data_IF_937747961656
#
_entry.id   IF_937747961656
#
_cell.length_a   1.000
_cell.length_b   1.000
_cell.length_c   1.000
_cell.angle_alpha   90.00
_cell.angle_beta   90.00
_cell.angle_gamma   90.00
#
_symmetry.space_group_name_H-M   'P 1'
#
loop_
_entity.id
_entity.type
_entity.pdbx_description
1 polymer ?
#
# COMPACT_ATOMS: atom_id res chain seq x y z
N UNK A 1 29.03 18.21 -2.74
CA UNK A 1 28.00 17.83 -1.84
C UNK A 1 27.74 16.38 -2.80
N UNK A 2 27.54 15.19 -2.58
CA UNK A 2 27.73 14.28 -3.42
C UNK A 2 26.39 14.21 -4.36
N UNK A 3 25.62 13.93 -5.29
CA UNK A 3 24.44 13.54 -5.65
C UNK A 3 23.99 12.10 -6.00
N UNK A 4 23.09 11.59 -5.31
CA UNK A 4 22.22 10.05 -5.12
C UNK A 4 20.79 10.20 -6.45
N UNK A 5 21.14 9.37 -7.56
CA UNK A 5 19.81 9.07 -8.24
C UNK A 5 19.49 7.86 -7.23
N UNK A 6 17.86 7.65 -6.69
CA UNK A 6 17.57 7.34 -6.19
C UNK A 6 16.07 6.38 -7.32
N UNK A 7 16.21 5.16 -7.99
CA UNK A 7 15.37 4.63 -9.14
C UNK A 7 13.79 4.33 -8.02
N UNK A 8 12.76 4.11 -8.65
CA UNK A 8 11.29 3.69 -8.50
C UNK A 8 11.92 2.49 -7.52
N UNK A 9 12.61 1.29 -7.73
CA UNK A 9 12.74 0.40 -7.10
C UNK A 9 13.54 0.20 -5.34
N UNK A 10 14.42 1.26 -5.29
CA UNK A 10 15.43 2.07 -4.98
C UNK A 10 14.11 2.22 -3.36
N UNK A 11 13.46 3.31 -3.90
CA UNK A 11 12.54 4.12 -3.21
C UNK A 11 11.65 3.47 -2.60
N UNK A 12 10.96 2.10 -3.25
CA UNK A 12 10.16 0.92 -2.54
C UNK A 12 11.00 0.42 -1.92
N UNK A 13 12.16 -0.01 -1.64
CA UNK A 13 12.99 -0.78 -1.01
C UNK A 13 13.15 0.07 0.07
N UNK A 14 13.53 1.51 0.00
CA UNK A 14 13.73 2.72 0.87
C UNK A 14 12.46 2.15 1.86
N UNK A 15 11.11 2.48 1.29
CA UNK A 15 9.94 2.93 1.75
C UNK A 15 9.85 1.66 2.64
N UNK A 16 10.18 0.47 2.19
CA UNK A 16 10.14 -1.08 3.00
C UNK A 16 10.66 -1.22 4.24
N UNK A 17 12.28 -0.32 4.07
CA UNK A 17 12.99 -0.27 5.37
C UNK A 17 12.56 0.18 6.71
N UNK A 18 12.07 1.44 6.18
CA UNK A 18 11.70 2.39 6.77
C UNK A 18 9.88 2.01 7.91
N UNK A 19 9.12 1.24 6.66
CA UNK A 19 7.71 0.88 7.30
C UNK A 19 7.92 -0.37 8.44
N UNK A 20 8.91 -1.50 8.47
CA UNK A 20 9.81 -1.99 9.21
C UNK A 20 9.76 -0.88 11.20
N UNK A 21 9.98 -0.34 11.04
CA UNK A 21 10.85 0.79 11.82
C UNK A 21 9.36 2.40 12.55
N UNK A 22 8.45 1.87 11.50
CA UNK A 22 6.97 2.83 11.92
C UNK A 22 7.10 2.46 13.13
N UNK A 23 6.06 3.43 13.71
CA UNK A 23 6.08 2.90 15.50
C UNK A 23 4.84 2.38 15.32
N UNK A 24 3.56 2.66 14.19
CA UNK A 24 2.33 1.99 14.31
C UNK A 24 2.33 0.34 14.00
N UNK A 25 3.31 0.53 12.93
CA UNK A 25 3.62 -1.10 12.53
C UNK A 25 4.43 -1.76 13.20
N UNK A 26 5.53 -1.29 13.96
CA UNK A 26 5.91 -2.67 14.82
C UNK A 26 4.82 -2.63 16.36
N UNK A 27 4.35 -1.80 16.79
CA UNK A 27 2.86 -1.55 17.93
C UNK A 27 1.50 -2.72 17.59
N UNK A 28 1.35 -2.98 15.96
CA UNK A 28 0.58 -3.71 15.34
C UNK A 28 1.19 -5.24 15.45
N UNK A 29 2.62 -5.11 14.85
CA UNK A 29 3.16 -6.70 15.25
C UNK A 29 3.09 -7.28 16.17
N UNK A 30 3.34 -6.07 17.60
CA UNK A 30 3.36 -7.43 18.81
C UNK A 30 2.19 -7.58 19.56
N UNK A 31 0.95 -6.88 19.24
CA UNK A 31 -0.38 -6.97 19.30
C UNK A 31 -1.37 -6.23 18.57
N UNK A 32 -2.26 -7.21 18.03
CA UNK A 32 -3.31 -6.66 16.79
C UNK A 32 -3.14 -7.21 15.67
N UNK A 33 -3.74 -6.52 14.75
CA UNK A 33 -3.25 -7.29 12.86
C UNK A 33 -3.34 -6.22 11.56
N UNK A 34 -1.68 -6.61 11.41
CA UNK A 34 -1.30 -6.01 10.36
C UNK A 34 -1.72 -6.53 8.86
N UNK A 35 -2.62 -5.89 8.20
CA UNK A 35 -2.66 -6.53 6.92
C UNK A 35 -2.16 -5.25 5.51
N UNK A 36 -1.43 -6.05 4.77
CA UNK A 36 -0.23 -5.42 3.82
C UNK A 36 -1.23 -6.08 2.92
N UNK A 37 -1.95 -5.40 1.90
CA UNK A 37 -2.94 -5.34 0.78
C UNK A 37 -1.89 -5.43 -0.56
N UNK A 38 -2.15 -6.65 -1.06
CA UNK A 38 -1.15 -6.82 -2.56
C UNK A 38 -1.19 -5.43 -3.25
N UNK A 39 0.15 -5.30 -3.75
CA UNK A 39 1.11 -4.05 -4.78
C UNK A 39 2.06 -3.78 -4.82
N UNK A 40 3.20 -3.28 -5.90
CA UNK A 40 4.54 -3.53 -5.85
C UNK A 40 5.31 -3.04 -5.05
N UNK A 41 4.70 -2.08 -4.60
CA UNK A 41 5.33 -1.39 -3.20
C UNK A 41 4.88 -2.32 -2.36
N UNK A 42 4.19 -2.30 -1.90
CA UNK A 42 3.43 -3.14 -0.27
C UNK A 42 4.32 -4.64 -0.60
N UNK A 43 4.84 -4.96 -1.37
CA UNK A 43 5.26 -6.72 -1.85
C UNK A 43 7.24 -6.65 -1.11
N UNK A 44 7.71 -4.86 -1.56
CA UNK A 44 8.53 -5.07 -0.77
C UNK A 44 8.43 -4.66 0.72
N UNK A 45 7.29 -4.07 1.28
CA UNK A 45 7.00 -4.26 2.98
C UNK A 45 6.76 -5.16 3.31
N UNK A 46 5.85 -6.28 2.97
CA UNK A 46 5.28 -7.39 3.23
C UNK A 46 7.03 -8.12 3.27
N UNK A 47 7.98 -8.40 2.36
CA UNK A 47 9.04 -9.25 2.05
C UNK A 47 9.89 -8.60 3.55
N UNK A 48 10.38 -7.13 3.69
CA UNK A 48 10.84 -6.49 4.98
C UNK A 48 10.40 -7.38 6.26
N UNK A 49 8.95 -7.26 6.32
CA UNK A 49 8.17 -6.94 7.88
C UNK A 49 8.06 -8.74 7.91
N UNK A 50 7.83 -9.61 7.07
CA UNK A 50 7.83 -11.30 7.24
C UNK A 50 9.44 -11.72 7.20
N UNK A 51 10.41 -10.70 6.65
CA UNK A 51 11.88 -11.47 6.86
C UNK A 51 12.06 -10.54 8.27
N UNK A 52 11.85 -9.72 8.87
CA UNK A 52 11.54 -9.38 10.22
C UNK A 52 11.09 -9.89 11.33
N UNK A 53 10.51 -10.53 11.15
CA UNK A 53 9.57 -11.71 11.85
C UNK A 53 10.13 -13.28 11.88
N UNK A 54 11.29 -13.43 10.84
CA UNK A 54 11.65 -14.99 10.54
C UNK A 54 11.13 -15.70 9.73
N UNK A 55 9.85 -15.04 9.37
CA UNK A 55 8.40 -15.92 8.73
C UNK A 55 8.43 -15.13 6.48
N UNK A 56 9.66 -15.09 6.24
CA UNK A 56 9.50 -15.06 4.91
C UNK A 56 9.60 -16.49 3.99
N UNK A 57 9.72 -17.41 4.19
CA UNK A 57 9.64 -18.65 3.52
C UNK A 57 8.22 -18.54 2.96
N UNK A 58 8.73 -19.21 1.33
CA UNK A 58 7.32 -18.83 0.78
C UNK A 58 6.76 -17.85 0.18
N UNK A 59 6.97 -16.88 0.38
CA UNK A 59 6.79 -15.39 0.02
C UNK A 59 7.44 -14.92 -0.85
N UNK A 60 6.62 -14.96 -1.77
CA UNK A 60 6.93 -14.28 -3.82
C UNK A 60 6.50 -12.52 -3.62
N UNK A 61 7.64 -11.58 -3.62
CA UNK A 61 7.29 -10.20 -4.21
C UNK A 61 6.30 -9.91 -5.37
N UNK A 62 7.07 -11.27 -6.23
CA UNK A 62 6.95 -10.88 -7.91
C UNK A 62 5.10 -11.12 -8.02
N UNK A 63 4.77 -12.18 -7.76
CA UNK A 63 3.36 -12.04 -7.30
C UNK A 63 2.06 -11.69 -6.55
N UNK A 64 3.03 -10.48 -5.36
CA UNK A 64 1.90 -9.50 -4.97
C UNK A 64 1.74 -8.75 -5.59
N UNK A 65 0.97 -8.51 -6.33
CA UNK A 65 0.39 -7.34 -7.04
C UNK A 65 -1.23 -7.53 -7.42
N UNK A 66 -1.81 -6.74 -7.64
CA UNK A 66 -3.39 -6.71 -8.16
C UNK A 66 -3.72 -5.19 -9.50
N UNK A 67 -4.21 -5.84 -9.81
CA UNK A 67 -4.10 -4.60 -10.97
C UNK A 67 -3.23 -3.96 -11.51
N UNK A 68 -2.64 -4.57 -12.59
CA UNK A 68 -1.42 -4.49 -13.22
C UNK A 68 -1.39 -3.53 -14.33
N UNK A 69 -1.52 -2.35 -14.29
CA UNK A 69 -1.60 -1.51 -15.65
C UNK A 69 0.03 -2.27 -16.72
N UNK A 70 0.24 -2.38 -17.77
CA UNK A 70 1.17 -3.09 -18.51
C UNK A 70 1.18 -1.85 -19.92
N UNK A 71 2.38 -1.61 -20.28
CA UNK A 71 2.53 -1.07 -21.73
C UNK A 71 1.72 -2.10 -22.54
N UNK A 72 0.86 -1.54 -23.43
CA UNK A 72 0.93 -2.03 -25.29
C UNK A 72 1.40 -2.95 -25.49
N UNK A 73 1.20 -4.33 -25.59
CA UNK A 73 1.78 -5.53 -26.05
C UNK A 73 2.83 -6.03 -24.76
N UNK A 74 2.79 -5.65 -23.74
CA UNK A 74 3.61 -6.27 -22.73
C UNK A 74 3.01 -6.92 -21.95
N UNK A 75 3.56 -8.28 -21.72
CA UNK A 75 2.99 -9.45 -20.92
C UNK A 75 3.42 -9.46 -19.79
N UNK A 76 2.35 -9.65 -18.55
CA UNK A 76 3.10 -9.40 -16.90
C UNK A 76 3.35 -10.42 -16.98
N UNK A 77 4.95 -10.94 -16.18
CA UNK A 77 4.94 -12.26 -15.48
C UNK A 77 4.21 -12.94 -15.12
N UNK A 78 3.82 -14.21 -15.46
CA UNK A 78 2.64 -15.10 -14.65
C UNK A 78 3.68 -15.64 -12.86
N UNK A 79 2.56 -15.19 -12.14
CA UNK A 79 2.88 -15.43 -11.31
C UNK A 79 1.67 -15.53 -9.84
N UNK A 80 1.93 -16.55 -9.20
CA UNK A 80 1.07 -17.22 -8.70
C UNK A 80 1.04 -16.13 -7.31
N UNK A 81 -0.88 -15.55 -7.33
CA UNK A 81 -0.63 -14.27 -5.70
C UNK A 81 -2.09 -15.56 -4.73
N UNK A 82 -1.01 -15.54 -4.02
CA UNK A 82 -1.31 -16.24 -2.83
C UNK A 82 -2.17 -15.46 -1.28
N UNK A 83 -2.74 -14.34 -1.89
CA UNK A 83 -3.77 -13.50 -0.88
C UNK A 83 -2.39 -12.09 -0.01
N UNK A 84 -3.45 -11.65 0.21
CA UNK A 84 -2.56 -10.55 1.30
C UNK A 84 -1.28 -11.30 2.09
N UNK A 85 -1.12 -9.97 3.24
CA UNK A 85 -0.44 -10.79 3.90
C UNK A 85 -0.43 -10.13 5.01
N UNK A 86 -1.10 -10.91 5.96
CA UNK A 86 -2.26 -11.06 7.24
C UNK A 86 -1.49 -11.54 8.18
N UNK A 87 -1.37 -10.44 9.21
CA UNK A 87 -0.67 -10.76 10.34
C UNK A 87 -1.04 -10.41 11.69
N UNK A 88 -1.37 -11.25 12.31
CA UNK A 88 -1.91 -11.32 13.81
C UNK A 88 -1.34 -11.61 14.93
N UNK A 89 -1.12 -10.23 16.10
CA UNK A 89 -0.12 -10.85 17.09
C UNK A 89 1.39 -11.25 16.69
N UNK A 90 1.97 -11.42 15.81
CA UNK A 90 3.45 -11.33 15.17
C UNK A 90 3.27 -12.53 14.28
N UNK A 91 2.30 -13.25 14.36
CA UNK A 91 1.93 -14.74 13.16
C UNK A 91 1.18 -14.37 11.92
N UNK A 92 1.88 -14.84 10.69
CA UNK A 92 1.65 -14.80 9.10
C UNK A 92 0.30 -15.46 9.32
N UNK A 93 -0.33 -15.28 8.85
CA UNK A 93 -2.10 -16.10 8.67
C UNK A 93 -1.97 -16.17 7.08
N UNK A 94 -1.00 -16.98 6.37
CA UNK A 94 -0.97 -17.30 4.85
C UNK A 94 -2.92 -17.79 4.54
N UNK A 95 -2.84 -17.34 3.11
CA UNK A 95 -3.78 -17.50 2.24
C UNK A 95 -5.08 -16.72 2.62
N UNK A 96 -4.93 -15.51 3.63
CA UNK A 96 -5.64 -14.97 3.77
C UNK A 96 -5.44 -13.56 3.09
N UNK A 97 -6.79 -12.81 2.62
CA UNK A 97 -6.96 -11.82 2.22
C UNK A 97 -8.00 -10.65 2.99
N UNK A 98 -7.47 -9.05 2.26
CA UNK A 98 -8.54 -8.09 2.95
C UNK A 98 -9.81 -8.22 2.98
N UNK A 99 -10.50 -9.21 1.98
CA UNK A 99 -11.31 -9.43 1.75
C UNK A 99 -12.47 -10.10 2.94
N UNK A 100 -11.73 -11.42 3.53
CA UNK A 100 -12.07 -12.29 4.75
C UNK A 100 -11.69 -11.33 6.00
N UNK A 101 -10.97 -10.59 5.88
CA UNK A 101 -10.46 -10.22 7.46
C UNK A 101 -10.83 -8.61 7.91
N UNK A 102 -11.18 -7.75 6.61
CA UNK A 102 -11.86 -6.57 6.74
C UNK A 102 -12.77 -6.22 8.17
N UNK A 103 -13.70 -7.51 8.03
CA UNK A 103 -14.94 -7.34 9.11
C UNK A 103 -14.31 -8.01 10.41
N UNK A 104 -13.00 -8.56 10.45
CA UNK A 104 -12.73 -8.74 11.65
C UNK A 104 -11.52 -7.14 12.48
N UNK A 105 -11.18 -6.58 11.55
CA UNK A 105 -10.49 -5.54 11.71
C UNK A 105 -10.92 -4.81 12.89
N UNK A 106 -10.25 -4.41 14.23
CA UNK A 106 -10.46 -3.40 14.95
C UNK A 106 -9.70 -2.39 15.40
N UNK A 107 -9.98 -1.33 15.81
CA UNK A 107 -9.45 0.15 16.40
C UNK A 107 -7.73 -0.68 17.16
N UNK A 108 -7.17 0.41 16.96
CA UNK A 108 -6.22 -0.35 17.36
C UNK A 108 -5.10 -1.35 16.00
N UNK A 109 -5.66 -1.75 15.38
CA UNK A 109 -5.16 -2.64 13.72
C UNK A 109 -4.77 -1.47 12.50
N UNK A 110 -4.27 -1.77 11.93
CA UNK A 110 -3.03 -1.11 10.64
C UNK A 110 -3.43 -1.79 9.57
N UNK A 111 -3.60 -1.56 8.49
CA UNK A 111 -4.02 -1.46 7.18
C UNK A 111 -2.63 -0.34 6.42
N UNK A 112 -2.46 -1.51 5.28
CA UNK A 112 -0.83 -0.87 4.42
C UNK A 112 -1.53 -1.00 3.03
N UNK A 113 -1.95 -0.06 2.49
CA UNK A 113 -2.70 0.20 0.90
C UNK A 113 -1.35 0.61 0.21
N UNK A 114 -1.45 0.85 -0.52
CA UNK A 114 -0.78 1.89 -1.67
C UNK A 114 -1.47 2.30 -2.60
N UNK A 115 -1.10 3.79 -3.37
CA UNK A 115 -2.17 4.53 -4.20
C UNK A 115 -1.55 4.78 -5.47
N UNK A 116 -1.70 4.89 -6.07
CA UNK A 116 -1.78 5.35 -7.64
C UNK A 116 -1.35 6.88 -7.97
N UNK A 117 -2.09 7.30 -7.38
CA UNK A 117 -1.40 9.28 -7.32
C UNK A 117 -1.90 9.58 -5.57
N UNK A 118 -0.94 10.81 -5.47
CA UNK A 118 -1.23 11.64 -4.81
C UNK A 118 -0.66 12.86 -4.75
N UNK A 119 -1.09 14.77 -4.72
CA UNK A 119 -1.13 15.32 -4.27
C UNK A 119 0.10 16.27 -3.23
N UNK A 120 0.17 17.71 -3.35
CA UNK A 120 1.45 17.86 -2.65
C UNK A 120 -0.23 18.64 -1.45
N UNK A 121 -1.24 18.35 -1.57
CA UNK A 121 -2.16 18.58 -0.38
C UNK A 121 -2.56 17.33 0.76
N UNK A 122 -1.66 16.56 0.62
CA UNK A 122 -1.65 15.26 1.22
C UNK A 122 -2.93 14.37 1.05
N UNK A 123 -3.60 14.02 0.15
CA UNK A 123 -4.50 13.67 -0.61
C UNK A 123 -3.77 12.41 -1.39
N UNK A 124 -4.40 11.23 -1.53
CA UNK A 124 -3.63 9.82 -1.78
C UNK A 124 -5.18 9.55 -2.71
N UNK A 125 -5.25 8.82 -3.59
CA UNK A 125 -5.73 7.88 -4.52
C UNK A 125 -5.39 6.83 -5.49
N UNK A 126 -6.12 5.30 -5.23
CA UNK A 126 -6.31 4.20 -5.99
C UNK A 126 -6.72 4.09 -7.22
N UNK A 127 -6.32 3.96 -8.44
CA UNK A 127 -7.30 3.40 -9.61
C UNK A 127 -8.25 1.92 -9.01
N UNK A 128 -9.16 1.68 -9.80
CA UNK A 128 -10.04 0.92 -9.80
C UNK A 128 -10.33 0.43 -10.89
N UNK A 129 -10.41 -0.93 -11.16
CA UNK A 129 -10.67 -1.23 -12.27
C UNK A 129 -11.80 -2.75 -12.09
N UNK A 130 -12.26 -2.61 -11.03
CA UNK A 130 -13.29 -3.66 -10.64
C UNK A 130 -14.96 -2.86 -10.63
N UNK A 131 -15.77 -3.11 -11.21
CA UNK A 131 -17.03 -2.06 -11.00
C UNK A 131 -17.63 -2.06 -9.52
N UNK A 132 -17.60 -2.65 -8.67
CA UNK A 132 -17.97 -2.70 -7.29
C UNK A 132 -16.66 -2.70 -6.51
N UNK A 133 -15.67 -1.29 -6.83
CA UNK A 133 -14.77 -0.80 -6.25
C UNK A 133 -13.48 -1.74 -5.66
N UNK A 134 -13.38 -2.86 -5.83
CA UNK A 134 -12.20 -3.95 -5.64
C UNK A 134 -12.17 -3.49 -3.76
N UNK A 135 -10.64 -4.07 -3.98
CA UNK A 135 -9.64 -3.76 -2.17
C UNK A 135 -10.14 -2.93 -1.83
N UNK A 136 -10.36 -1.26 -2.28
CA UNK A 136 -10.51 -0.18 -1.87
C UNK A 136 -11.33 -0.19 -1.12
N UNK A 137 -13.04 -0.65 -1.41
CA UNK A 137 -14.03 -0.68 -0.56
C UNK A 137 -13.74 -1.71 0.81
N UNK A 138 -13.13 -2.78 0.23
CA UNK A 138 -13.37 -3.61 2.00
C UNK A 138 -11.78 -2.94 2.59
N UNK A 139 -11.09 -2.29 2.30
CA UNK A 139 -10.25 -1.27 3.31
C UNK A 139 -10.98 -0.15 3.67
N UNK A 140 -12.07 0.72 3.12
CA UNK A 140 -12.64 1.48 3.51
C UNK A 140 -13.72 1.15 4.74
N UNK A 141 -14.38 -0.29 4.79
CA UNK A 141 -14.93 -0.89 5.66
C UNK A 141 -14.27 -1.04 7.31
N UNK A 142 -13.08 -1.48 7.02
CA UNK A 142 -12.21 -1.92 8.32
C UNK A 142 -11.47 -0.10 8.40
N UNK A 143 -11.34 0.78 7.58
CA UNK A 143 -10.65 2.07 7.83
C UNK A 143 -12.07 2.83 8.53
N UNK A 144 -12.78 3.20 7.94
CA UNK A 144 -13.81 4.23 8.39
C UNK A 144 -15.16 3.40 9.30
N UNK A 145 -15.63 2.18 8.71
CA UNK A 145 -16.33 1.33 10.12
C UNK A 145 -16.05 1.04 10.75
N UNK A 146 -14.36 1.00 11.08
CA UNK A 146 -14.28 0.19 12.46
C UNK A 146 -12.84 0.97 13.05
N UNK A 147 -12.65 2.05 12.30
CA UNK A 147 -11.66 2.80 12.99
C UNK A 147 -10.19 2.30 13.04
N UNK A 148 -10.01 1.29 11.97
CA UNK A 148 -8.77 0.86 11.38
C UNK A 148 -7.78 1.70 11.29
N UNK A 149 -6.71 1.95 11.07
CA UNK A 149 -5.39 3.04 11.40
C UNK A 149 -4.70 2.27 9.47
N UNK A 150 -5.44 3.46 8.39
CA UNK A 150 -4.76 3.51 7.18
C UNK A 150 -3.45 4.28 6.82
N UNK A 151 -2.53 3.33 6.32
CA UNK A 151 -1.15 3.71 6.18
C UNK A 151 -0.88 3.56 4.54
N UNK A 152 -0.39 4.64 3.93
CA UNK A 152 -0.71 4.42 2.43
C UNK A 152 1.03 4.69 1.84
N UNK A 153 1.47 3.62 1.91
CA UNK A 153 3.19 3.67 1.13
C UNK A 153 2.69 4.14 -0.21
N UNK A 154 3.51 5.48 -0.60
CA UNK A 154 3.73 5.79 -2.28
C UNK A 154 4.74 6.18 -2.54
N UNK A 155 5.16 6.07 -3.34
CA UNK A 155 6.35 6.63 -4.28
C UNK A 155 6.10 7.80 -5.00
N UNK A 156 7.63 8.77 -4.55
CA UNK A 156 7.01 10.21 -5.41
C UNK A 156 7.07 10.17 -6.99
N UNK A 157 7.08 8.92 -7.61
CA UNK A 157 6.88 8.87 -8.68
C UNK A 157 5.55 8.57 -9.34
N UNK A 158 4.90 8.73 -8.16
CA UNK A 158 2.95 8.70 -7.92
C UNK A 158 2.35 10.01 -7.79
N UNK A 159 3.41 11.20 -7.65
CA UNK A 159 3.26 12.32 -7.30
C UNK A 159 2.11 13.34 -8.31
N UNK A 160 1.08 13.59 -8.43
CA UNK A 160 0.34 14.47 -8.99
C UNK A 160 0.32 15.90 -9.04
N UNK A 161 0.03 16.88 -9.95
CA UNK A 161 0.31 17.97 -10.12
C UNK A 161 -1.16 18.72 -9.51
N UNK A 162 -2.27 18.11 -10.08
CA UNK A 162 -3.60 18.53 -9.80
C UNK A 162 -4.08 17.67 -8.03
N UNK A 163 -4.97 18.42 -8.49
CA UNK A 163 -5.94 17.60 -6.96
C UNK A 163 -6.38 16.73 -7.52
N UNK A 164 -6.35 15.69 -6.70
CA UNK A 164 -6.69 14.47 -6.48
C UNK A 164 -8.01 14.18 -6.67
N UNK A 165 -8.73 15.21 -5.65
CA UNK A 165 -10.21 14.81 -6.15
C UNK A 165 -11.22 15.15 -7.05
N UNK A 166 -10.08 16.62 -7.58
CA UNK A 166 -10.59 16.81 -8.97
C UNK A 166 -10.26 15.91 -9.84
N UNK A 167 -9.28 15.38 -10.02
CA UNK A 167 -8.87 14.18 -10.92
C UNK A 167 -9.68 12.97 -10.93
N UNK A 168 -10.43 12.77 -9.47
CA UNK A 168 -11.85 11.54 -9.80
C UNK A 168 -12.41 11.94 -10.10
N UNK A 169 -13.24 13.80 -9.54
CA UNK A 169 -14.47 13.75 -10.48
C UNK A 169 -14.31 13.06 -11.76
N UNK A 170 -13.04 13.91 -12.47
CA UNK A 170 -13.10 13.38 -14.12
C UNK A 170 -12.92 11.99 -13.92
N UNK A 171 -11.85 11.14 -14.10
CA UNK A 171 -12.21 9.96 -13.80
C UNK A 171 -13.29 8.98 -13.67
N UNK A 172 -14.34 9.34 -12.86
CA UNK A 172 -15.52 8.70 -12.70
C UNK A 172 -16.86 9.73 -13.06
N UNK A 173 -16.62 10.52 -13.36
CA UNK A 173 -17.91 10.87 -14.87
C UNK A 173 -18.60 10.00 -15.60
N UNK A 174 -19.76 10.23 -15.27
CA UNK A 174 -20.65 9.32 -16.86
C UNK A 174 -20.50 9.39 -18.00
N UNK A 175 -20.20 8.19 -18.43
CA UNK A 175 -19.62 7.62 -19.93
C UNK A 175 -17.99 7.89 -20.02
N UNK A 176 -17.57 8.02 -18.66
CA UNK A 176 -16.21 7.94 -18.63
C UNK A 176 -15.72 6.73 -19.21
N UNK A 177 -14.31 6.20 -19.73
CA UNK A 177 -13.86 4.71 -20.31
C UNK A 177 -12.30 4.89 -19.12
N UNK A 178 -12.02 3.50 -19.13
CA UNK A 178 -10.72 3.50 -18.01
C UNK A 178 -11.15 3.22 -16.38
N UNK A 179 -10.02 2.80 -15.72
CA UNK A 179 -10.17 3.12 -14.24
C UNK A 179 -10.65 3.76 -13.46
N UNK A 180 -11.62 3.69 -12.79
CA UNK A 180 -12.26 5.11 -12.11
C UNK A 180 -10.85 5.46 -10.78
N UNK A 181 -11.41 6.34 -10.33
CA UNK A 181 -9.83 6.93 -9.15
C UNK A 181 -10.49 7.28 -7.73
N UNK A 182 -10.12 6.26 -6.85
CA UNK A 182 -11.29 6.75 -5.34
C UNK A 182 -10.05 7.40 -4.66
N UNK A 183 -10.74 8.60 -4.04
CA UNK A 183 -9.27 9.08 -2.75
C UNK A 183 -9.33 8.26 -1.50
N UNK A 184 -8.36 7.98 -0.80
CA UNK A 184 -8.55 7.33 0.01
C UNK A 184 -7.98 8.21 1.33
N UNK A 185 -8.39 8.23 2.45
CA UNK A 185 -8.04 9.28 3.35
C UNK A 185 -7.22 8.63 4.40
N UNK A 186 -6.16 8.39 4.63
CA UNK A 186 -4.82 7.86 5.23
C UNK A 186 -3.84 8.63 5.70
N UNK A 187 -3.01 7.75 6.37
CA UNK A 187 -1.22 8.89 6.53
C UNK A 187 -0.54 8.00 5.07
N UNK A 188 -0.06 9.30 4.64
CA UNK A 188 0.19 9.11 3.23
C UNK A 188 1.91 8.69 3.67
N UNK A 189 3.15 7.63 3.24
CA UNK A 189 4.17 7.39 3.46
C UNK A 189 4.94 7.24 2.35
N UNK A 190 6.21 8.22 2.35
CA UNK A 190 7.03 8.61 1.00
C UNK A 190 8.08 8.10 1.35
N UNK A 191 9.35 8.42 0.27
CA UNK A 191 10.49 7.93 0.11
C UNK A 191 11.06 9.33 1.24
N UNK A 192 10.62 10.52 1.29
CA UNK A 192 11.00 11.86 2.11
C UNK A 192 10.43 10.81 3.53
N UNK A 193 9.58 10.63 3.91
CA UNK A 193 9.36 10.08 5.06
C UNK A 193 10.02 8.74 5.75
N UNK A 194 10.75 8.31 4.97
CA UNK A 194 11.40 7.17 4.89
C UNK A 194 12.98 7.21 5.07
N UNK A 195 13.36 8.63 4.62
CA UNK A 195 14.69 9.27 5.01
C UNK A 195 14.74 9.67 6.47
N UNK A 196 13.89 10.32 6.87
CA UNK A 196 13.50 11.21 7.86
C UNK A 196 13.58 10.25 9.27
N UNK A 197 12.72 8.97 9.13
CA UNK A 197 12.52 8.23 9.85
C UNK A 197 13.79 7.29 10.29
N UNK A 198 14.48 7.42 9.21
CA UNK A 198 15.98 6.36 9.33
C UNK A 198 17.13 6.81 9.45
N UNK A 199 17.26 8.00 9.42
CA UNK A 199 18.16 9.10 9.09
C UNK A 199 18.34 10.06 9.90
N UNK A 200 16.72 10.75 10.37
CA UNK A 200 16.55 11.93 10.96
C UNK A 200 16.66 13.26 9.39
N UNK A 201 17.43 12.96 8.42
CA UNK A 201 17.24 13.76 7.29
C UNK A 201 15.90 14.51 7.22
N UNK A 202 16.09 16.03 6.65
CA UNK A 202 14.46 16.18 6.30
C UNK A 202 15.39 17.31 4.64
N UNK A 203 14.29 17.28 4.02
CA UNK A 203 14.26 17.52 2.62
C UNK A 203 14.09 19.06 2.48
#
# INVERSE_FOLDING_TARGET
MKQHCVTTAMGKRLIAKAMVQHPEVRRVLSSGTLVIVAGTTNGYIAEEVLTSLGQVEGFSRIGFRRGLTVAPGARPADADFHGDVVITDGVWQRGKSVYEVAEELREGDVVLKGANAFDARGQAAVQIGHPQGGTAIAVLTAVIGRRVKLIIPVGLEKRVLDDVQALAARCNAPGGEGPRLLPLSGEIFTELDAIRLLSGAEA
#
